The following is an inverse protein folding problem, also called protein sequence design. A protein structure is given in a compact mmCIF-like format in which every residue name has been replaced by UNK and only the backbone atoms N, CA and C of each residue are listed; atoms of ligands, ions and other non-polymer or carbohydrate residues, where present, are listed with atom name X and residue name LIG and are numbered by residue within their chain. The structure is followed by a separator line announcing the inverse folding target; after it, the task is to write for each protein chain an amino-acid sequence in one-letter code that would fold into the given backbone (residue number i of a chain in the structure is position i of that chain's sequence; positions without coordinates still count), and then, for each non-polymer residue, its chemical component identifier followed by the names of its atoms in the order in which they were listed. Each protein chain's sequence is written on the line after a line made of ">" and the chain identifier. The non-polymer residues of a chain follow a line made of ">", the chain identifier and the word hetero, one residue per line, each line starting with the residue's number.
data_IF_061310297588
#
_entry.id   IF_061310297588
#
_cell.length_a   1.000
_cell.length_b   1.000
_cell.length_c   1.000
_cell.angle_alpha   90.00
_cell.angle_beta   90.00
_cell.angle_gamma   90.00
#
_symmetry.space_group_name_H-M   'P 1'
#
loop_
_entity.id
_entity.type
_entity.pdbx_description
1 polymer ?
#
# COMPACT_ATOMS: atom_id res chain seq x y z
N UNK A 1 -4.41 1.69 -8.23
CA UNK A 1 -4.04 3.00 -7.71
C UNK A 1 -3.17 3.48 -6.78
N UNK A 2 -1.95 3.22 -6.04
CA UNK A 2 -1.43 3.96 -5.08
C UNK A 2 -0.67 4.96 -6.46
N UNK A 3 -0.34 3.57 -7.20
CA UNK A 3 0.72 4.75 -8.52
C UNK A 3 0.21 5.70 -9.00
N UNK A 4 -0.95 5.36 -9.28
CA UNK A 4 -1.88 6.22 -9.98
C UNK A 4 -2.34 7.53 -9.14
N UNK A 5 -1.76 7.36 -7.86
CA UNK A 5 -2.02 9.04 -6.61
C UNK A 5 -0.88 9.70 -7.25
N UNK A 6 0.46 8.87 -7.89
CA UNK A 6 1.66 9.47 -7.72
C UNK A 6 2.67 8.83 -6.68
N UNK A 7 2.16 7.41 -6.16
CA UNK A 7 3.23 6.79 -4.96
C UNK A 7 4.74 6.40 -6.16
N UNK A 8 5.27 6.49 -5.13
CA UNK A 8 6.80 6.06 -6.33
C UNK A 8 7.23 4.71 -5.02
N UNK A 9 6.84 3.36 -6.02
CA UNK A 9 7.66 1.90 -5.70
C UNK A 9 8.30 1.29 -5.47
N UNK A 10 9.00 0.92 -4.25
CA UNK A 10 9.89 0.12 -3.99
C UNK A 10 9.99 -1.41 -3.31
N UNK A 11 10.81 -2.00 -4.17
CA UNK A 11 10.62 -3.45 -3.56
C UNK A 11 11.62 -3.83 -2.87
N UNK A 12 11.43 -4.91 -1.72
CA UNK A 12 12.06 -5.15 -1.07
C UNK A 12 12.31 -6.72 -1.10
N UNK A 13 13.55 -7.00 0.11
CA UNK A 13 13.65 -8.32 0.01
C UNK A 13 12.54 -9.48 0.08
N UNK A 14 12.16 -10.46 -0.55
CA UNK A 14 10.81 -11.04 -0.58
C UNK A 14 9.66 -10.35 -1.38
N UNK A 15 8.94 -10.44 -0.59
CA UNK A 15 7.40 -10.30 -1.54
C UNK A 15 7.08 -9.43 -1.26
N UNK A 16 7.89 -8.17 -0.32
CA UNK A 16 7.55 -7.06 0.65
C UNK A 16 7.58 -5.70 -0.64
N UNK A 17 6.43 -4.89 -0.89
CA UNK A 17 5.94 -3.80 -1.55
C UNK A 17 6.09 -2.52 -1.26
N UNK A 18 7.19 -1.10 -0.65
CA UNK A 18 7.05 -0.31 -0.51
C UNK A 18 5.98 1.04 -1.36
N UNK A 19 5.21 1.79 -1.12
CA UNK A 19 4.89 2.57 -1.90
C UNK A 19 5.41 3.83 -0.96
N UNK A 20 5.39 5.21 -1.85
CA UNK A 20 5.75 6.29 -0.73
C UNK A 20 5.50 7.58 -1.90
N UNK A 21 4.28 8.25 -0.81
CA UNK A 21 3.95 9.64 -1.97
C UNK A 21 3.98 10.86 -0.32
N UNK A 22 4.66 11.84 -0.59
CA UNK A 22 4.52 13.17 0.17
C UNK A 22 5.06 12.97 1.42
N UNK A 23 5.84 11.92 1.38
CA UNK A 23 6.70 11.69 2.66
C UNK A 23 6.21 10.72 4.04
N UNK A 24 5.12 10.46 3.53
CA UNK A 24 4.10 9.11 3.63
C UNK A 24 4.37 7.55 3.05
N UNK A 25 4.75 6.79 4.30
CA UNK A 25 5.09 5.38 3.44
C UNK A 25 4.16 4.05 3.99
N UNK A 26 3.94 3.54 3.17
CA UNK A 26 2.90 2.04 3.80
C UNK A 26 3.22 1.14 2.57
N UNK A 27 3.63 -0.20 3.22
CA UNK A 27 3.97 -1.45 2.47
C UNK A 27 3.68 -2.61 2.80
N UNK A 28 2.92 -3.36 1.83
CA UNK A 28 2.24 -4.40 1.77
C UNK A 28 3.09 -5.58 1.38
N UNK A 29 2.52 -7.10 1.28
CA UNK A 29 3.77 -7.83 0.77
C UNK A 29 2.44 -8.04 0.12
N UNK A 30 3.38 -8.99 -1.25
CA UNK A 30 2.09 -8.96 -2.85
C UNK A 30 1.47 -10.29 -1.68
N UNK A 31 0.28 -10.44 -2.18
CA UNK A 31 -0.84 -11.64 -1.66
C UNK A 31 -0.32 -12.63 -2.30
N UNK A 32 0.18 -13.75 -1.25
CA UNK A 32 0.89 -15.23 -1.72
C UNK A 32 -0.90 -15.73 -2.25
N UNK A 33 -0.46 -16.46 -3.04
CA UNK A 33 -1.46 -17.45 -3.68
C UNK A 33 -2.85 -17.76 -2.87
N UNK A 34 -3.58 -17.22 -3.08
CA UNK A 34 -4.74 -16.97 -2.43
C UNK A 34 -6.00 -15.81 -2.44
N UNK A 35 -7.22 -15.55 -2.89
CA UNK A 35 -7.52 -14.67 -3.76
C UNK A 35 -8.14 -13.55 -3.00
N UNK A 36 -7.89 -13.47 -1.84
CA UNK A 36 -8.27 -12.00 -0.79
C UNK A 36 -6.75 -11.22 0.22
N UNK A 37 -7.31 -10.25 0.07
CA UNK A 37 -6.07 -9.35 0.89
C UNK A 37 -6.52 -9.62 2.13
N UNK A 38 -5.67 -9.93 3.47
CA UNK A 38 -5.90 -9.90 4.44
C UNK A 38 -6.65 -8.71 4.97
N UNK A 39 -7.28 -8.67 5.77
CA UNK A 39 -8.35 -7.43 6.87
C UNK A 39 -6.86 -6.43 7.27
N UNK A 40 -6.11 -6.41 7.64
CA UNK A 40 -4.89 -5.79 8.30
C UNK A 40 -4.36 -4.33 7.04
N UNK A 41 -4.62 -5.72 6.07
CA UNK A 41 -3.68 -4.70 4.57
C UNK A 41 -4.50 -3.89 3.94
N UNK A 42 -6.32 -4.35 4.11
CA UNK A 42 -7.19 -2.93 3.65
C UNK A 42 -6.93 -1.63 4.84
N UNK A 43 -7.56 -2.05 6.29
CA UNK A 43 -7.08 -1.33 6.91
C UNK A 43 -6.33 -0.54 6.80
N UNK A 44 -4.80 -1.03 6.86
CA UNK A 44 -3.34 0.08 6.45
C UNK A 44 -3.46 0.79 5.03
N UNK A 45 -4.57 0.07 3.94
CA UNK A 45 -4.27 0.91 3.02
C UNK A 45 -5.18 1.93 2.92
N UNK A 46 -6.56 2.06 3.97
CA UNK A 46 -7.41 2.86 3.93
C UNK A 46 -7.01 4.03 5.17
N UNK A 47 -6.20 3.59 5.97
CA UNK A 47 -5.39 4.77 6.70
C UNK A 47 -4.39 5.72 6.08
N UNK A 48 -3.48 4.98 4.94
CA UNK A 48 -2.92 5.40 4.05
C UNK A 48 -3.09 6.63 3.45
N UNK A 49 -4.46 6.03 2.68
CA UNK A 49 -5.27 6.81 1.94
C UNK A 49 -6.10 8.06 2.59
N UNK A 50 -6.80 7.81 3.89
CA UNK A 50 -7.01 9.24 4.42
C UNK A 50 -6.08 9.96 5.19
N UNK A 51 -4.75 9.33 5.61
CA UNK A 51 -3.54 10.31 5.91
C UNK A 51 -3.12 11.16 4.52
N UNK A 52 -3.38 10.66 3.39
CA UNK A 52 -2.46 11.32 2.00
C UNK A 52 -4.15 12.45 1.77
N UNK A 53 -5.09 12.20 2.78
CA UNK A 53 -6.61 12.82 1.91
C UNK A 53 -7.43 12.80 1.02
N UNK A 54 -7.48 11.30 0.82
CA UNK A 54 -8.22 10.93 -0.33
C UNK A 54 -9.26 9.71 0.90
N UNK A 55 -10.01 10.38 0.63
CA UNK A 55 -11.12 10.00 1.35
C UNK A 55 -11.98 8.34 0.24
N UNK A 56 -11.38 7.20 1.02
CA UNK A 56 -11.71 5.87 -0.02
C UNK A 56 -13.42 5.25 0.21
#
# INVERSE_FOLDING_TARGET
>A
MLIALGAVVSEGQGSRVKFEIGGLSVAFHRPHPGKNAKIYQIIDARVFLEELGVIP
#
